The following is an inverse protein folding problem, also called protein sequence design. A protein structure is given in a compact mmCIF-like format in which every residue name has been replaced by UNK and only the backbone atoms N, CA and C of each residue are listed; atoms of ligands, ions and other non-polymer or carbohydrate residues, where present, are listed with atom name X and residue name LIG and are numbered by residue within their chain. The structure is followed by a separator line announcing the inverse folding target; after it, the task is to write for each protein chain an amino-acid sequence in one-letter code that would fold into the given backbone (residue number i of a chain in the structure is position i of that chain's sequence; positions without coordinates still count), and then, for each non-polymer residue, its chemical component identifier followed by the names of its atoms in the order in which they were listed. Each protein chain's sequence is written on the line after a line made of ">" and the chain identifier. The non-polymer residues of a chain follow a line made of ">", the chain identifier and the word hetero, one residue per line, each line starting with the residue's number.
data_IF_464510229954
#
_entry.id   IF_464510229954
#
_cell.length_a   1.000
_cell.length_b   1.000
_cell.length_c   1.000
_cell.angle_alpha   90.00
_cell.angle_beta   90.00
_cell.angle_gamma   90.00
#
_symmetry.space_group_name_H-M   'P 1'
#
loop_
_entity.id
_entity.type
_entity.pdbx_description
1 polymer ?
#
# COMPACT_ATOMS: atom_id res chain seq x y z
N UNK A 1 16.89 -3.51 -29.83
CA UNK A 1 16.80 -3.99 -28.38
C UNK A 1 18.06 -4.21 -27.78
N UNK A 2 19.01 -4.88 -27.65
CA UNK A 2 20.50 -5.01 -27.03
C UNK A 2 20.80 -4.00 -25.88
N UNK A 3 20.87 -3.04 -25.94
CA UNK A 3 20.73 -1.54 -25.51
C UNK A 3 20.02 -1.43 -24.50
N UNK A 4 18.49 -2.10 -24.73
CA UNK A 4 17.37 -1.99 -23.75
C UNK A 4 17.29 -3.40 -22.27
N UNK A 5 18.02 -4.15 -23.27
CA UNK A 5 18.34 -5.23 -22.20
C UNK A 5 19.23 -5.17 -21.34
N UNK A 6 20.14 -4.60 -21.74
CA UNK A 6 21.31 -4.26 -20.72
C UNK A 6 21.05 -3.74 -19.32
N UNK A 7 20.03 -2.01 -19.81
CA UNK A 7 19.27 -1.39 -19.06
C UNK A 7 18.63 -1.80 -17.97
N UNK A 8 18.18 -2.85 -18.50
CA UNK A 8 16.73 -3.25 -17.40
C UNK A 8 17.55 -4.37 -16.55
N UNK A 9 18.72 -5.22 -17.28
CA UNK A 9 19.59 -5.63 -15.90
C UNK A 9 20.05 -4.92 -15.19
N UNK A 10 20.91 -3.65 -15.22
CA UNK A 10 21.55 -2.96 -14.09
C UNK A 10 20.26 -2.40 -13.26
N UNK A 11 18.92 -2.49 -13.76
CA UNK A 11 17.60 -1.46 -13.05
C UNK A 11 17.11 -2.73 -11.84
N UNK A 12 17.29 -4.10 -12.32
CA UNK A 12 16.96 -5.24 -11.73
C UNK A 12 17.92 -5.26 -10.63
N UNK A 13 19.47 -5.06 -10.68
CA UNK A 13 20.45 -5.14 -9.69
C UNK A 13 19.73 -3.63 -8.52
N UNK A 14 19.56 -2.74 -9.08
CA UNK A 14 19.59 -1.45 -8.15
C UNK A 14 17.68 -1.32 -7.11
N UNK A 15 16.80 -2.71 -7.77
CA UNK A 15 15.65 -2.93 -7.04
C UNK A 15 16.14 -4.01 -6.30
N UNK A 16 17.42 -4.69 -6.23
CA UNK A 16 17.87 -5.77 -5.52
C UNK A 16 18.34 -5.13 -4.25
N UNK A 17 19.14 -3.87 -4.25
CA UNK A 17 20.17 -2.92 -3.78
C UNK A 17 18.89 -2.59 -2.50
N UNK A 18 17.88 -2.16 -2.65
CA UNK A 18 16.76 -0.72 -2.42
C UNK A 18 15.66 -1.98 -1.71
N UNK A 19 15.62 -3.71 -1.86
CA UNK A 19 15.00 -4.43 -0.84
C UNK A 19 16.41 -4.95 -0.02
N UNK A 20 17.45 -4.60 0.03
CA UNK A 20 18.45 -5.32 1.42
C UNK A 20 18.39 -3.78 2.40
N UNK A 21 18.11 -2.33 1.81
CA UNK A 21 17.98 -1.62 2.88
C UNK A 21 17.06 -1.49 3.88
N UNK A 22 15.85 -1.88 3.41
CA UNK A 22 15.09 -2.50 4.08
C UNK A 22 15.12 -3.49 5.78
N UNK A 23 16.12 -4.08 5.49
CA UNK A 23 16.50 -5.13 6.24
C UNK A 23 16.53 -5.17 8.00
N UNK A 24 17.50 -3.90 8.08
CA UNK A 24 17.59 -3.09 9.85
C UNK A 24 16.60 -1.66 9.84
N UNK A 25 15.61 -2.80 10.54
CA UNK A 25 15.11 -2.35 11.85
C UNK A 25 14.56 -2.89 12.98
N UNK A 26 15.53 -2.80 14.27
CA UNK A 26 15.36 -3.37 15.28
C UNK A 26 14.46 -2.81 16.45
N UNK A 27 13.45 -3.97 16.50
CA UNK A 27 11.82 -3.68 17.44
C UNK A 27 12.74 -3.36 18.52
N UNK A 28 12.44 -2.23 19.53
CA UNK A 28 13.00 -2.03 20.79
C UNK A 28 11.23 -2.38 21.63
N UNK A 29 11.08 -3.33 22.15
CA UNK A 29 9.70 -3.80 23.13
C UNK A 29 9.78 -3.13 24.35
N UNK A 30 8.50 -2.65 24.20
CA UNK A 30 8.17 -1.72 25.44
C UNK A 30 7.89 -2.62 26.41
N UNK A 31 8.13 -2.34 28.18
CA UNK A 31 8.02 -2.79 29.43
C UNK A 31 7.20 -2.40 30.07
N UNK A 32 6.01 -1.57 29.50
CA UNK A 32 5.40 -0.99 30.77
C UNK A 32 4.07 -1.87 30.51
N UNK A 33 3.54 -2.09 31.60
CA UNK A 33 2.51 -2.23 32.28
C UNK A 33 1.70 -3.94 32.88
N UNK A 34 1.87 -3.88 34.04
CA UNK A 34 1.72 -5.49 34.42
C UNK A 34 0.80 -5.75 35.65
N UNK A 35 -0.33 -6.30 34.96
CA UNK A 35 -1.51 -5.91 35.34
C UNK A 35 -2.05 -7.28 36.69
N UNK A 36 -3.00 -7.43 37.42
CA UNK A 36 -3.00 -8.47 38.74
C UNK A 36 -4.14 -9.48 37.46
N UNK A 37 -4.03 -10.97 38.23
CA UNK A 37 -4.75 -11.95 37.53
C UNK A 37 -6.17 -11.93 37.89
N UNK A 38 -6.71 -12.32 37.30
CA UNK A 38 -8.17 -11.96 37.39
C UNK A 38 -9.15 -12.51 37.96
N UNK A 39 -8.22 -13.99 38.20
CA UNK A 39 -8.81 -14.85 39.36
C UNK A 39 -8.04 -14.94 40.73
N UNK A 40 -7.10 -14.88 40.75
CA UNK A 40 -6.24 -15.39 41.77
C UNK A 40 -5.75 -13.59 42.74
N UNK A 41 -6.02 -12.33 41.91
CA UNK A 41 -5.00 -10.80 41.93
C UNK A 41 -4.29 -11.34 42.39
N UNK A 42 -2.83 -11.65 41.84
CA UNK A 42 -1.19 -11.84 42.13
C UNK A 42 -0.92 -11.49 40.74
N UNK A 43 -0.39 -10.04 41.12
CA UNK A 43 0.75 -9.37 39.76
C UNK A 43 0.97 -10.78 38.70
N UNK A 44 0.85 -10.13 37.27
CA UNK A 44 1.23 -10.99 36.31
C UNK A 44 2.89 -11.05 35.81
N UNK A 45 3.34 -11.88 35.67
CA UNK A 45 5.13 -12.04 35.51
C UNK A 45 5.26 -11.97 34.07
N UNK A 46 6.35 -11.10 33.79
CA UNK A 46 6.77 -11.28 32.30
C UNK A 46 6.71 -12.06 31.45
N UNK A 47 5.96 -13.25 31.78
CA UNK A 47 5.66 -14.62 31.30
C UNK A 47 4.12 -14.77 31.59
N UNK A 48 3.38 -14.50 31.09
CA UNK A 48 1.97 -14.26 31.20
C UNK A 48 0.63 -15.71 30.64
N UNK A 49 -0.14 -16.36 30.83
CA UNK A 49 -0.80 -16.97 30.33
C UNK A 49 -2.08 -16.27 29.70
N UNK A 50 -2.43 -16.07 28.28
CA UNK A 50 -3.23 -15.01 27.44
C UNK A 50 -4.62 -15.61 27.11
N UNK A 51 -5.75 -15.36 27.50
CA UNK A 51 -6.68 -15.65 26.94
C UNK A 51 -7.28 -14.88 25.85
N UNK A 52 -7.02 -14.85 24.67
CA UNK A 52 -7.79 -13.92 23.76
C UNK A 52 -8.72 -14.00 23.21
N UNK A 53 -9.52 -12.99 23.51
CA UNK A 53 -10.93 -12.95 22.96
C UNK A 53 -11.03 -11.89 21.50
N UNK A 54 -11.76 -12.07 20.79
CA UNK A 54 -12.33 -11.61 18.88
C UNK A 54 -11.80 -10.63 18.88
N UNK A 55 -11.71 -10.07 18.02
CA UNK A 55 -10.60 -8.38 17.56
C UNK A 55 -9.59 -7.75 18.59
N UNK A 56 -8.86 -9.17 19.24
CA UNK A 56 -7.46 -8.46 19.76
C UNK A 56 -7.38 -8.19 21.01
N UNK A 57 -8.26 -8.27 22.08
CA UNK A 57 -8.46 -8.13 23.30
C UNK A 57 -8.06 -9.33 23.93
N UNK A 58 -7.15 -9.25 25.39
CA UNK A 58 -6.98 -10.14 25.71
C UNK A 58 -6.48 -9.97 27.35
N UNK A 59 -6.80 -11.12 27.89
CA UNK A 59 -6.90 -11.62 29.41
C UNK A 59 -5.71 -12.10 30.04
N UNK A 60 -4.77 -11.35 30.71
CA UNK A 60 -3.56 -11.95 31.25
C UNK A 60 -3.82 -12.78 32.35
N UNK A 61 -3.56 -13.94 32.42
CA UNK A 61 -3.14 -14.75 33.74
C UNK A 61 -1.81 -15.06 34.41
N UNK A 62 -1.72 -15.31 35.52
CA UNK A 62 -0.22 -15.46 36.42
C UNK A 62 0.14 -16.84 36.05
N UNK A 63 -0.89 -17.97 36.16
CA UNK A 63 -0.55 -19.41 36.16
C UNK A 63 -1.55 -19.95 35.25
N UNK A 64 -0.87 -21.01 34.80
CA UNK A 64 -1.53 -22.04 34.23
C UNK A 64 -3.08 -22.96 34.75
N UNK A 65 -2.85 -22.78 36.38
CA UNK A 65 -3.65 -23.04 36.94
C UNK A 65 -4.83 -21.91 36.92
N UNK A 66 -4.95 -20.76 37.07
CA UNK A 66 -5.63 -19.92 37.32
C UNK A 66 -6.58 -19.67 35.75
N UNK A 67 -5.98 -19.68 34.85
CA UNK A 67 -6.74 -19.92 33.03
C UNK A 67 -7.19 -21.25 33.34
N UNK A 68 -6.95 -22.24 33.48
CA UNK A 68 -7.51 -23.40 33.34
C UNK A 68 -9.30 -23.40 34.23
N UNK A 69 -9.25 -22.71 35.49
CA UNK A 69 -9.69 -22.67 36.36
C UNK A 69 -10.89 -21.84 35.46
N UNK A 70 -10.74 -20.73 35.26
CA UNK A 70 -11.22 -19.66 34.37
C UNK A 70 -12.50 -19.74 33.14
N UNK A 71 -11.28 -21.36 32.05
CA UNK A 71 -12.07 -21.69 31.37
C UNK A 71 -13.20 -22.73 31.87
N UNK A 72 -12.77 -23.53 32.89
CA UNK A 72 -14.28 -24.12 33.60
C UNK A 72 -15.39 -23.29 34.18
N UNK A 73 -14.81 -22.35 34.98
CA UNK A 73 -15.54 -21.54 35.57
C UNK A 73 -15.50 -19.97 35.22
N UNK A 74 -16.04 -19.21 34.17
CA UNK A 74 -15.69 -17.93 34.07
C UNK A 74 -16.75 -17.07 34.85
N UNK A 75 -17.51 -17.62 35.72
CA UNK A 75 -18.20 -16.46 36.73
C UNK A 75 -17.36 -16.34 38.09
N UNK A 76 -15.64 -17.28 38.24
CA UNK A 76 -15.26 -16.79 39.21
C UNK A 76 -14.20 -15.63 38.78
N UNK A 77 -14.19 -15.29 37.66
CA UNK A 77 -13.75 -13.53 37.23
C UNK A 77 -14.07 -12.90 36.89
N UNK A 78 -15.29 -12.72 36.86
CA UNK A 78 -16.45 -11.80 36.56
C UNK A 78 -16.83 -11.13 36.92
N UNK A 79 -16.50 -9.51 37.92
CA UNK A 79 -17.15 -8.93 38.68
C UNK A 79 -18.64 -8.80 38.29
N UNK A 80 -18.73 -8.25 37.44
CA UNK A 80 -20.19 -7.30 36.50
C UNK A 80 -19.75 -6.45 35.42
N UNK A 81 -21.48 -6.21 34.55
CA UNK A 81 -20.82 -4.93 33.64
C UNK A 81 -21.10 -3.21 34.34
N UNK A 82 -19.98 -2.83 34.12
CA UNK A 82 -20.33 -1.70 34.08
C UNK A 82 -19.65 -0.51 33.30
N UNK A 83 -20.26 0.72 32.98
CA UNK A 83 -20.14 2.18 32.28
C UNK A 83 -19.27 2.91 33.27
N UNK A 84 -17.80 3.44 32.44
CA UNK A 84 -17.13 4.54 33.45
C UNK A 84 -17.64 5.71 33.16
N UNK A 85 -18.22 6.54 33.86
CA UNK A 85 -18.58 8.02 33.76
C UNK A 85 -17.72 8.72 33.30
N UNK A 86 -18.03 9.16 31.92
CA UNK A 86 -16.95 10.69 31.40
C UNK A 86 -16.58 11.26 32.46
N UNK A 87 -14.86 11.16 33.19
CA UNK A 87 -14.79 12.13 34.00
C UNK A 87 -13.54 13.04 32.98
N UNK A 88 -14.16 14.23 33.32
CA UNK A 88 -13.72 15.51 32.24
C UNK A 88 -12.60 15.39 32.86
N UNK A 89 -11.45 15.15 33.50
CA UNK A 89 -10.16 15.29 33.33
C UNK A 89 -8.88 15.58 32.85
N UNK A 90 -8.80 16.53 32.30
CA UNK A 90 -8.04 17.40 31.05
C UNK A 90 -6.41 17.28 31.52
N UNK A 91 -6.28 15.83 31.38
CA UNK A 91 -4.68 15.22 31.37
C UNK A 91 -4.76 14.01 30.25
N UNK A 92 -3.72 14.40 29.24
CA UNK A 92 -3.21 13.17 28.64
C UNK A 92 -4.16 12.72 27.12
N UNK A 93 -3.94 12.65 26.05
CA UNK A 93 -4.43 12.85 24.84
C UNK A 93 -4.21 11.89 23.67
N UNK A 94 -3.91 10.67 24.61
CA UNK A 94 -4.28 9.18 23.64
C UNK A 94 -5.44 8.49 24.58
N UNK A 95 -6.63 8.71 23.79
CA UNK A 95 -7.92 7.75 24.46
C UNK A 95 -7.18 6.22 23.51
N UNK A 96 -6.69 5.77 23.58
CA UNK A 96 -6.70 4.15 23.41
C UNK A 96 -8.14 3.31 23.03
N UNK A 97 -7.95 3.18 21.80
CA UNK A 97 -9.35 2.88 20.95
C UNK A 97 -9.25 0.95 21.01
N UNK A 98 -10.26 0.38 21.32
CA UNK A 98 -10.17 -0.79 21.04
C UNK A 98 -11.12 -1.42 20.69
N UNK A 99 -10.99 -2.63 20.29
CA UNK A 99 -12.67 -2.87 19.48
C UNK A 99 -13.17 -3.93 19.87
N UNK A 100 -14.45 -4.19 19.66
CA UNK A 100 -15.58 -4.88 20.45
C UNK A 100 -15.38 -6.07 20.31
N UNK A 101 -15.50 -6.66 21.02
CA UNK A 101 -15.53 -8.74 20.77
C UNK A 101 -16.26 -9.43 19.86
N UNK A 102 -17.89 -8.46 20.20
CA UNK A 102 -18.77 -9.19 19.75
C UNK A 102 -19.29 -8.44 18.21
N UNK A 103 -18.99 -7.17 17.90
CA UNK A 103 -19.42 -6.67 16.43
C UNK A 103 -17.90 -6.06 15.49
N UNK A 104 -16.80 -5.97 16.79
CA UNK A 104 -15.89 -5.47 15.87
C UNK A 104 -15.77 -3.88 15.64
N UNK A 105 -16.54 -2.95 16.14
CA UNK A 105 -16.62 -1.70 16.58
C UNK A 105 -15.58 -1.04 17.02
N UNK A 106 -15.19 0.01 17.25
CA UNK A 106 -14.29 1.16 18.15
C UNK A 106 -15.16 1.56 19.18
N UNK A 107 -14.07 0.74 20.36
CA UNK A 107 -15.26 0.99 21.94
C UNK A 107 -13.56 1.89 22.47
N UNK A 108 -14.15 3.06 23.09
CA UNK A 108 -12.87 3.69 24.03
C UNK A 108 -12.51 3.07 25.29
N UNK A 109 -11.24 2.99 25.76
CA UNK A 109 -11.19 2.63 27.09
C UNK A 109 -11.80 3.18 27.91
N UNK A 110 -11.51 4.61 27.64
CA UNK A 110 -11.70 6.25 28.74
C UNK A 110 -13.20 5.71 29.13
N UNK A 111 -14.15 6.09 28.53
CA UNK A 111 -15.25 6.02 28.76
C UNK A 111 -16.81 5.37 27.84
N UNK A 112 -16.08 3.93 27.23
CA UNK A 112 -17.20 3.35 27.37
C UNK A 112 -17.99 1.86 27.80
N UNK A 113 -19.16 1.09 27.67
CA UNK A 113 -19.05 0.13 28.26
C UNK A 113 -18.39 -1.25 28.88
N UNK A 114 -17.78 -1.06 29.80
CA UNK A 114 -17.21 -2.72 30.35
C UNK A 114 -17.51 -3.66 30.92
N UNK A 115 -16.48 -4.77 30.63
CA UNK A 115 -16.63 -5.84 31.69
C UNK A 115 -15.48 -6.15 32.83
N UNK A 116 -15.63 -5.67 33.84
CA UNK A 116 -14.98 -5.88 35.17
C UNK A 116 -14.53 -7.26 35.46
N UNK A 117 -13.44 -7.63 35.80
CA UNK A 117 -12.77 -8.54 36.34
C UNK A 117 -12.85 -8.60 38.11
N UNK A 118 -13.17 -10.06 38.61
CA UNK A 118 -13.44 -9.93 40.03
C UNK A 118 -12.22 -9.45 40.58
N UNK A 119 -11.14 -9.47 40.42
CA UNK A 119 -9.49 -9.13 40.72
C UNK A 119 -9.11 -8.46 39.96
N UNK A 120 -7.74 -7.45 39.96
CA UNK A 120 -7.35 -6.62 39.07
C UNK A 120 -7.88 -5.72 38.94
N UNK A 121 -7.06 -4.89 37.89
CA UNK A 121 -7.57 -3.84 36.90
C UNK A 121 -7.64 -4.08 35.78
N UNK A 122 -7.78 -5.26 35.15
CA UNK A 122 -8.20 -5.40 34.01
C UNK A 122 -9.24 -5.58 33.59
N UNK A 123 -10.11 -5.15 32.03
CA UNK A 123 -11.65 -4.85 32.42
C UNK A 123 -11.89 -5.53 30.31
N UNK A 124 -12.31 -5.63 30.45
CA UNK A 124 -12.92 -6.05 28.46
C UNK A 124 -14.35 -5.13 28.49
N UNK A 125 -13.49 -4.33 27.35
CA UNK A 125 -14.51 -2.67 26.44
C UNK A 125 -14.85 -3.57 25.67
N UNK A 126 -16.23 -2.39 25.35
CA UNK A 126 -17.14 -3.01 24.48
C UNK A 126 -17.95 -1.59 24.10
N UNK A 127 -18.81 -1.78 22.85
CA UNK A 127 -19.31 -0.58 21.82
C UNK A 127 -20.25 -0.24 22.34
N UNK A 128 -21.15 -0.74 23.59
CA UNK A 128 -22.08 -0.96 24.40
C UNK A 128 -23.14 -1.91 25.02
N UNK A 129 -23.86 -1.71 26.10
CA UNK A 129 -24.01 -2.04 26.97
C UNK A 129 -24.55 -3.89 26.69
N UNK A 130 -25.23 -3.79 26.05
CA UNK A 130 -25.74 -4.98 25.16
C UNK A 130 -24.54 -5.92 25.16
N UNK A 131 -24.00 -5.42 24.32
CA UNK A 131 -22.16 -6.34 24.21
C UNK A 131 -21.70 -6.38 25.30
N UNK A 132 -21.58 -5.47 26.29
CA UNK A 132 -20.95 -5.82 27.65
C UNK A 132 -21.36 -7.43 28.63
N UNK A 133 -23.25 -7.09 28.87
CA UNK A 133 -24.05 -8.15 28.97
C UNK A 133 -23.96 -9.65 28.69
N UNK A 134 -23.85 -9.26 26.92
CA UNK A 134 -23.76 -10.30 25.84
C UNK A 134 -22.29 -11.35 26.23
N UNK A 135 -21.42 -10.62 26.39
CA UNK A 135 -19.72 -11.04 26.53
C UNK A 135 -19.65 -11.61 28.24
N UNK A 136 -20.31 -10.65 28.92
CA UNK A 136 -20.40 -10.97 30.07
C UNK A 136 -21.42 -12.43 31.04
N UNK A 137 -22.24 -12.68 29.83
CA UNK A 137 -23.22 -14.39 29.77
C UNK A 137 -22.25 -15.35 28.98
N UNK A 138 -21.64 -15.43 28.02
CA UNK A 138 -20.82 -16.13 27.41
C UNK A 138 -19.33 -16.06 26.99
N UNK A 139 -18.90 -14.95 27.58
CA UNK A 139 -17.17 -15.00 27.71
C UNK A 139 -16.48 -15.96 26.41
N UNK A 140 -16.67 -17.49 26.55
CA UNK A 140 -16.45 -18.05 26.30
C UNK A 140 -16.33 -18.76 24.54
N UNK A 141 -17.64 -18.11 24.15
CA UNK A 141 -18.10 -18.02 23.02
C UNK A 141 -17.19 -17.02 21.81
N UNK A 142 -17.19 -16.12 22.89
CA UNK A 142 -16.02 -14.89 22.14
C UNK A 142 -14.60 -15.19 21.91
N UNK A 143 -14.16 -16.48 22.77
CA UNK A 143 -12.65 -17.06 22.38
C UNK A 143 -12.51 -17.19 21.08
N UNK A 144 -11.20 -16.18 21.08
CA UNK A 144 -11.00 -16.43 19.62
C UNK A 144 -10.44 -17.95 19.43
N UNK A 145 -11.60 -18.62 18.62
CA UNK A 145 -11.10 -19.58 18.03
C UNK A 145 -9.70 -19.97 18.03
N UNK A 146 -9.14 -21.31 18.32
CA UNK A 146 -7.44 -21.48 18.29
C UNK A 146 -7.60 -22.20 16.81
N UNK A 147 -7.22 -21.44 15.95
CA UNK A 147 -7.10 -21.74 14.57
C UNK A 147 -5.37 -21.58 15.01
N UNK A 148 -4.68 -22.26 15.52
CA UNK A 148 -3.34 -22.56 15.12
C UNK A 148 -2.55 -21.67 16.13
N UNK A 149 -2.42 -21.84 16.93
CA UNK A 149 -0.95 -21.14 17.59
C UNK A 149 -0.09 -22.25 16.96
N UNK A 150 0.29 -22.30 16.09
CA UNK A 150 0.90 -23.13 14.67
C UNK A 150 1.77 -22.49 13.96
N UNK A 151 1.97 -21.03 13.96
CA UNK A 151 2.71 -20.60 13.71
C UNK A 151 2.79 -19.36 14.52
N UNK A 152 4.16 -19.46 15.77
CA UNK A 152 4.94 -18.35 16.30
C UNK A 152 6.06 -18.47 15.47
N UNK A 153 5.59 -18.08 14.26
CA UNK A 153 6.72 -17.39 13.81
C UNK A 153 6.03 -15.53 13.09
N UNK A 154 6.54 -15.55 13.55
CA UNK A 154 6.87 -13.70 13.47
C UNK A 154 5.71 -13.40 12.13
N UNK A 155 4.74 -13.28 12.54
CA UNK A 155 3.48 -12.49 11.33
C UNK A 155 3.84 -11.17 11.46
N UNK A 156 3.76 -10.95 9.82
CA UNK A 156 4.12 -9.57 9.42
C UNK A 156 3.23 -8.69 9.79
N UNK A 157 2.28 -8.61 10.52
CA UNK A 157 0.72 -7.70 10.37
C UNK A 157 -0.06 -8.82 11.39
N UNK A 158 -0.87 -7.67 12.22
CA UNK A 158 -1.65 -8.05 13.00
C UNK A 158 -3.24 -7.40 12.92
N UNK A 159 -4.20 -8.14 12.56
CA UNK A 159 -5.40 -7.85 12.64
C UNK A 159 -6.23 -7.76 11.36
N UNK A 160 -7.39 -7.93 11.19
CA UNK A 160 -8.07 -7.23 10.06
C UNK A 160 -7.40 -6.49 8.79
N UNK A 161 -7.51 -7.60 7.63
CA UNK A 161 -6.84 -6.33 6.83
C UNK A 161 -7.86 -4.95 6.41
N UNK A 162 -6.60 -4.17 6.27
CA UNK A 162 -7.29 -3.01 5.93
C UNK A 162 -6.88 -2.09 4.72
N UNK A 163 -7.37 -1.27 4.11
CA UNK A 163 -7.55 -0.19 3.04
C UNK A 163 -6.24 1.06 2.88
N UNK A 164 -6.71 1.24 3.86
CA UNK A 164 -6.28 2.62 4.69
C UNK A 164 -5.62 2.41 6.15
N UNK A 165 -4.55 3.19 6.50
CA UNK A 165 -3.87 3.52 7.71
C UNK A 165 -4.04 4.93 7.96
N UNK A 166 -3.97 5.13 9.43
CA UNK A 166 -4.39 6.52 9.81
C UNK A 166 -2.94 7.06 9.74
N UNK A 167 -2.95 7.31 8.96
CA UNK A 167 -1.37 8.29 7.97
C UNK A 167 -0.26 7.75 7.71
N UNK A 168 1.06 8.33 7.62
CA UNK A 168 2.12 7.71 6.98
C UNK A 168 2.60 6.57 8.15
N UNK A 169 2.46 5.20 7.68
CA UNK A 169 3.38 4.43 8.34
C UNK A 169 4.28 3.70 7.96
N UNK A 170 4.86 3.20 8.31
CA UNK A 170 5.84 1.99 8.34
C UNK A 170 5.58 0.56 8.40
N UNK A 171 5.22 -0.02 7.44
CA UNK A 171 4.70 -1.57 7.47
C UNK A 171 6.09 -2.25 8.50
N UNK A 172 5.18 -2.56 9.44
CA UNK A 172 6.16 -3.58 10.53
C UNK A 172 5.44 -4.61 11.13
N UNK A 173 6.09 -5.42 12.74
CA UNK A 173 5.21 -6.38 13.16
C UNK A 173 3.93 -5.85 13.83
N UNK A 174 3.53 -4.93 14.28
CA UNK A 174 2.34 -4.05 15.05
C UNK A 174 1.80 -3.23 14.07
N UNK A 175 1.82 -3.07 12.91
CA UNK A 175 1.11 -2.37 11.82
C UNK A 175 -0.26 -3.80 11.26
N UNK A 176 -1.64 -3.01 11.09
CA UNK A 176 -2.78 -3.79 10.75
C UNK A 176 -1.96 -4.36 9.25
N UNK A 177 -2.61 -5.18 8.87
CA UNK A 177 -2.33 -6.08 7.42
C UNK A 177 -3.49 -5.29 6.42
N UNK A 178 -2.07 -5.05 5.75
CA UNK A 178 -2.66 -4.18 4.19
C UNK A 178 -3.47 -5.38 2.87
N UNK A 179 -4.30 -4.56 2.60
CA UNK A 179 -5.12 -5.37 1.18
C UNK A 179 -4.67 -4.02 0.50
N UNK A 180 -4.62 -5.24 -0.86
CA UNK A 180 -3.80 -5.10 -1.98
C UNK A 180 -4.80 -5.00 -3.32
N UNK A 181 -5.60 -3.91 -3.84
CA UNK A 181 -7.05 -3.90 -4.40
C UNK A 181 -7.96 -4.67 -3.97
N UNK A 182 -7.90 -6.00 -4.14
CA UNK A 182 -8.66 -6.69 -3.79
C UNK A 182 -8.67 -7.93 -2.74
N UNK A 183 -9.68 -8.05 -1.34
CA UNK A 183 -9.95 -8.29 -0.41
C UNK A 183 -9.38 -10.19 -0.38
N UNK A 184 -9.21 -10.38 -1.72
CA UNK A 184 -8.05 -11.79 -0.93
C UNK A 184 -6.65 -11.51 -1.34
N UNK A 185 -6.28 -10.29 -1.60
CA UNK A 185 -4.64 -10.09 -1.64
C UNK A 185 -4.29 -9.48 -0.45
N UNK A 186 -4.43 -9.95 0.78
CA UNK A 186 -3.62 -9.55 1.77
C UNK A 186 -2.31 -9.78 2.27
N UNK A 187 -1.38 -8.82 2.41
CA UNK A 187 -0.13 -8.78 2.69
C UNK A 187 0.86 -8.95 4.05
N UNK A 188 0.05 -10.48 3.93
CA UNK A 188 0.00 -10.81 5.56
C UNK A 188 1.81 -11.46 6.05
N UNK A 189 2.67 -11.35 4.83
CA UNK A 189 3.65 -12.38 4.94
C UNK A 189 4.90 -11.10 4.60
N UNK A 190 6.33 -11.27 4.66
CA UNK A 190 7.12 -10.58 4.12
C UNK A 190 7.36 -10.79 2.86
N UNK A 191 7.44 -11.85 2.62
CA UNK A 191 7.39 -12.15 0.93
C UNK A 191 6.12 -11.78 0.16
N UNK A 192 4.58 -11.96 1.00
CA UNK A 192 3.52 -11.66 -0.02
C UNK A 192 4.12 -9.88 -0.27
N UNK A 193 4.50 -8.91 0.90
CA UNK A 193 4.56 -7.84 0.50
C UNK A 193 5.17 -7.39 -0.36
N UNK A 194 6.83 -8.09 -0.43
CA UNK A 194 7.70 -8.07 -1.10
C UNK A 194 7.33 -8.13 -2.64
N UNK A 195 6.65 -9.43 -2.76
CA UNK A 195 6.07 -9.54 -4.33
C UNK A 195 4.89 -8.02 -4.49
N UNK A 196 4.21 -7.88 -3.80
CA UNK A 196 3.39 -6.73 -3.83
C UNK A 196 3.71 -5.33 -4.33
N UNK A 197 5.14 -5.37 -3.91
CA UNK A 197 5.86 -3.98 -3.75
C UNK A 197 6.51 -3.64 -5.03
N UNK A 198 7.05 -5.03 -5.47
CA UNK A 198 7.55 -5.29 -6.80
C UNK A 198 6.58 -5.50 -7.80
N UNK A 199 5.20 -5.54 -7.77
CA UNK A 199 4.09 -5.97 -8.33
C UNK A 199 3.38 -4.16 -9.23
N UNK A 200 3.43 -3.94 -7.62
CA UNK A 200 3.05 -2.55 -7.83
C UNK A 200 4.30 -1.37 -8.34
N UNK A 201 4.99 -1.22 -8.20
CA UNK A 201 6.58 -0.93 -9.13
C UNK A 201 6.45 -1.40 -10.01
N UNK A 202 5.97 -2.36 -10.80
CA UNK A 202 6.20 -2.83 -12.12
C UNK A 202 4.74 -2.37 -13.19
N UNK A 203 3.97 -2.00 -12.44
CA UNK A 203 2.73 -1.67 -12.85
C UNK A 203 2.94 0.15 -12.96
N UNK A 204 3.74 0.79 -11.99
CA UNK A 204 4.48 2.11 -12.46
C UNK A 204 5.01 2.16 -13.46
N UNK A 205 6.19 1.21 -13.70
CA UNK A 205 6.42 1.29 -15.12
C UNK A 205 5.63 1.11 -16.33
N UNK A 206 5.03 0.02 -15.73
CA UNK A 206 4.06 0.15 -17.33
C UNK A 206 3.20 0.74 -17.29
N UNK A 207 2.89 1.77 -16.49
CA UNK A 207 1.83 2.97 -17.08
C UNK A 207 2.55 4.32 -17.85
N UNK A 208 4.08 4.16 -17.65
CA UNK A 208 5.02 5.23 -18.10
C UNK A 208 5.13 4.77 -19.63
N UNK A 209 5.45 3.59 -19.91
CA UNK A 209 5.59 2.98 -20.71
C UNK A 209 3.81 3.38 -21.81
N UNK A 210 2.90 3.36 -21.46
CA UNK A 210 1.68 3.27 -22.03
C UNK A 210 1.62 4.50 -22.03
N UNK A 211 1.91 5.70 -21.71
CA UNK A 211 1.92 7.14 -21.44
C UNK A 211 3.11 7.54 -22.90
N UNK A 212 4.48 6.73 -22.89
CA UNK A 212 5.22 6.86 -23.86
C UNK A 212 4.72 6.71 -25.45
N UNK A 213 4.19 4.70 -25.52
CA UNK A 213 3.22 4.52 -26.71
C UNK A 213 2.73 5.71 -26.71
N UNK A 214 1.50 6.23 -26.40
CA UNK A 214 0.22 7.17 -26.67
C UNK A 214 1.28 8.30 -27.08
N UNK A 215 2.36 8.47 -26.71
CA UNK A 215 2.58 9.83 -27.50
C UNK A 215 3.16 9.38 -28.33
N UNK A 216 4.22 8.19 -28.87
CA UNK A 216 4.47 8.08 -30.04
C UNK A 216 3.74 8.17 -30.95
N UNK A 217 2.38 7.27 -30.94
CA UNK A 217 1.22 6.95 -31.75
C UNK A 217 0.19 7.96 -32.12
N UNK A 218 0.52 8.98 -31.27
CA UNK A 218 -0.36 10.27 -31.70
C UNK A 218 0.68 11.23 -32.44
N UNK A 219 2.42 11.46 -31.94
CA UNK A 219 3.51 11.75 -32.94
C UNK A 219 3.14 11.47 -34.37
N UNK A 220 3.08 9.73 -35.25
CA UNK A 220 2.74 9.04 -36.22
C UNK A 220 1.36 9.60 -36.94
N UNK A 221 0.11 9.76 -36.02
CA UNK A 221 -0.48 10.25 -36.41
C UNK A 221 -1.14 11.40 -36.72
N UNK A 222 -0.39 12.59 -36.38
CA UNK A 222 -0.43 13.57 -36.56
C UNK A 222 1.03 14.82 -38.38
N UNK A 223 2.12 13.42 -37.70
CA UNK A 223 2.48 13.68 -39.46
C UNK A 223 2.17 12.87 -40.44
N UNK A 224 1.43 11.55 -40.25
CA UNK A 224 0.08 11.27 -41.13
C UNK A 224 -0.75 12.43 -41.50
N UNK A 225 -1.55 13.56 -41.08
CA UNK A 225 -1.98 14.32 -41.10
C UNK A 225 -1.52 15.47 -42.28
N UNK A 226 -0.49 15.63 -41.60
CA UNK A 226 0.74 16.67 -42.15
C UNK A 226 0.86 16.45 -44.10
N UNK A 227 1.38 15.01 -43.88
CA UNK A 227 1.68 14.53 -44.90
C UNK A 227 0.26 14.43 -45.62
N UNK A 228 -0.53 14.31 -45.29
CA UNK A 228 -1.82 13.72 -46.04
C UNK A 228 -2.30 15.23 -46.66
N UNK A 229 -2.14 15.85 -45.94
CA UNK A 229 -2.60 17.63 -46.33
C UNK A 229 -1.67 18.39 -47.05
N UNK A 230 -1.13 17.66 -47.98
CA UNK A 230 -0.37 18.03 -49.53
C UNK A 230 -1.31 18.69 -50.68
N UNK A 231 -2.26 19.79 -50.02
CA UNK A 231 -2.99 20.30 -51.48
C UNK A 231 -2.25 20.77 -51.77
N UNK A 232 -1.93 21.44 -53.11
CA UNK A 232 -1.64 21.51 -54.27
C UNK A 232 -1.19 23.02 -54.03
N UNK A 233 -1.50 23.74 -53.16
CA UNK A 233 -1.62 24.96 -52.71
C UNK A 233 -1.25 25.77 -51.69
N UNK A 234 0.28 25.94 -51.91
CA UNK A 234 1.01 26.23 -50.72
C UNK A 234 1.85 26.93 -51.27
N UNK A 235 2.09 28.55 -50.86
CA UNK A 235 2.91 29.65 -51.12
C UNK A 235 4.45 29.52 -51.65
N UNK A 236 5.11 29.90 -52.12
CA UNK A 236 7.01 29.73 -52.08
C UNK A 236 7.26 29.84 -50.14
N UNK A 237 6.54 30.50 -49.55
CA UNK A 237 7.48 30.44 -48.23
C UNK A 237 7.26 28.98 -47.36
N UNK A 238 6.00 28.31 -47.75
CA UNK A 238 5.87 27.32 -47.34
C UNK A 238 6.85 26.26 -47.81
N UNK A 239 7.32 26.47 -49.06
CA UNK A 239 8.55 25.87 -49.53
C UNK A 239 9.85 25.88 -49.09
N UNK A 240 10.13 27.30 -48.71
CA UNK A 240 11.35 27.34 -47.89
C UNK A 240 11.38 26.73 -46.18
N UNK A 241 10.25 26.56 -45.52
CA UNK A 241 10.16 25.86 -44.62
C UNK A 241 9.99 24.29 -44.66
N UNK A 242 9.44 23.91 -45.45
CA UNK A 242 9.66 22.49 -46.32
C UNK A 242 10.87 22.03 -46.68
N UNK A 243 11.93 22.66 -47.27
CA UNK A 243 13.38 22.61 -47.39
C UNK A 243 14.27 22.14 -46.39
N UNK A 244 13.86 23.45 -45.71
CA UNK A 244 13.99 23.58 -44.22
C UNK A 244 14.22 21.90 -43.10
N UNK A 245 12.50 21.46 -43.32
CA UNK A 245 12.05 20.48 -43.29
C UNK A 245 12.50 19.10 -43.49
N UNK A 246 12.70 18.94 -44.80
CA UNK A 246 13.44 17.51 -45.48
C UNK A 246 14.94 17.95 -45.38
N UNK A 247 15.96 18.54 -44.28
CA UNK A 247 17.01 18.27 -44.50
C UNK A 247 17.47 17.64 -42.80
N UNK A 248 15.88 17.62 -42.56
CA UNK A 248 16.47 16.97 -40.85
C UNK A 248 16.04 15.62 -41.60
N UNK A 249 17.42 14.90 -41.29
CA UNK A 249 17.28 13.55 -41.59
C UNK A 249 16.08 12.79 -41.36
N UNK A 250 15.38 11.82 -42.28
CA UNK A 250 14.13 11.24 -41.45
C UNK A 250 14.55 10.29 -40.23
N UNK A 251 13.86 11.09 -39.41
CA UNK A 251 13.92 10.39 -38.30
C UNK A 251 13.55 9.63 -38.29
N UNK A 252 14.33 8.51 -37.98
CA UNK A 252 14.26 6.78 -38.64
C UNK A 252 12.45 6.42 -37.93
N UNK A 253 11.73 6.19 -38.86
CA UNK A 253 10.39 5.74 -38.28
C UNK A 253 10.07 5.34 -36.80
N UNK A 254 9.53 6.73 -36.40
CA UNK A 254 9.83 5.77 -34.59
C UNK A 254 7.99 4.86 -34.30
N UNK A 255 7.20 4.58 -35.06
CA UNK A 255 5.90 4.33 -34.63
C UNK A 255 6.19 2.47 -35.04
N UNK A 256 5.60 1.88 -34.61
CA UNK A 256 5.54 0.39 -34.52
C UNK A 256 4.78 0.06 -35.68
N UNK A 257 5.35 -0.49 -36.69
CA UNK A 257 5.19 -1.67 -37.61
C UNK A 257 3.77 -2.10 -37.70
N UNK A 258 2.97 -1.91 -37.09
CA UNK A 258 1.81 -3.06 -36.84
C UNK A 258 1.18 -1.75 -36.98
N UNK A 259 0.94 -0.80 -36.65
CA UNK A 259 0.10 0.73 -36.25
C UNK A 259 -0.24 1.57 -37.48
N UNK A 260 0.66 1.25 -38.29
CA UNK A 260 0.89 1.68 -39.74
C UNK A 260 0.08 1.33 -40.57
N UNK A 261 -0.09 0.22 -40.38
CA UNK A 261 -0.96 -0.99 -41.28
C UNK A 261 -2.68 -0.82 -41.43
N UNK A 262 -2.89 0.05 -40.25
CA UNK A 262 -4.05 -0.43 -39.62
C UNK A 262 -5.05 0.63 -40.15
N UNK A 263 -6.16 0.50 -40.40
CA UNK A 263 -7.46 1.97 -40.75
C UNK A 263 -7.49 3.04 -40.09
N UNK A 264 -7.68 4.51 -40.30
CA UNK A 264 -8.15 5.05 -39.74
C UNK A 264 -8.49 5.41 -38.26
N UNK A 265 -9.99 4.87 -38.82
CA UNK A 265 -11.04 4.37 -37.90
C UNK A 265 -10.23 3.33 -36.61
N UNK A 266 -9.97 2.11 -37.00
CA UNK A 266 -8.97 1.91 -36.20
C UNK A 266 -7.94 2.60 -35.30
N UNK A 267 -7.06 3.42 -35.77
CA UNK A 267 -6.23 4.19 -35.20
C UNK A 267 -6.86 4.89 -34.11
N UNK A 268 -8.05 5.59 -34.65
CA UNK A 268 -8.79 6.07 -33.41
C UNK A 268 -9.30 5.18 -32.59
N UNK A 269 -9.87 3.74 -32.80
CA UNK A 269 -9.86 3.15 -31.63
C UNK A 269 -9.10 2.35 -30.57
N UNK A 270 -7.67 2.45 -31.44
CA UNK A 270 -6.60 2.03 -30.62
C UNK A 270 -6.60 3.16 -29.49
N UNK A 271 -6.89 4.46 -30.16
CA UNK A 271 -5.96 5.84 -28.88
C UNK A 271 -6.61 5.43 -28.02
N UNK A 272 -8.23 5.28 -28.07
CA UNK A 272 -8.90 5.74 -27.24
C UNK A 272 -8.93 4.58 -25.90
N UNK A 273 -8.88 3.20 -26.29
CA UNK A 273 -8.99 1.87 -25.97
C UNK A 273 -7.23 2.12 -25.14
N UNK A 274 -5.94 2.50 -25.47
CA UNK A 274 -4.87 3.24 -24.76
C UNK A 274 -4.93 3.90 -23.84
N UNK A 275 -5.98 4.94 -23.87
CA UNK A 275 -6.28 5.79 -23.31
C UNK A 275 -7.15 5.21 -21.79
N UNK A 276 -8.21 4.71 -22.07
CA UNK A 276 -8.79 3.91 -20.94
C UNK A 276 -8.15 2.76 -19.95
N UNK A 277 -7.01 2.15 -21.02
CA UNK A 277 -6.34 1.39 -20.07
C UNK A 277 -5.37 1.87 -19.22
N UNK A 278 -4.54 3.38 -19.85
CA UNK A 278 -3.42 3.91 -19.39
C UNK A 278 -4.51 4.86 -17.34
N UNK A 279 -5.81 5.13 -18.42
CA UNK A 279 -6.72 5.84 -16.83
C UNK A 279 -6.65 4.84 -15.92
N UNK A 280 -7.13 3.52 -16.46
CA UNK A 280 -7.74 2.34 -15.01
C UNK A 280 -5.82 2.00 -14.07
N UNK A 281 -4.99 1.95 -14.97
CA UNK A 281 -3.61 1.82 -14.35
C UNK A 281 -3.51 2.99 -13.26
N UNK A 282 -3.60 4.23 -13.98
CA UNK A 282 -3.58 5.17 -13.12
C UNK A 282 -4.31 5.56 -11.66
N UNK A 283 -5.90 4.89 -12.22
CA UNK A 283 -6.59 4.82 -10.81
C UNK A 283 -6.02 3.83 -10.13
N UNK A 284 -5.43 2.83 -10.37
CA UNK A 284 -5.07 1.53 -9.45
C UNK A 284 -3.65 1.94 -8.53
N UNK A 285 -2.92 2.55 -8.99
CA UNK A 285 -1.82 3.42 -8.29
C UNK A 285 -2.17 4.65 -7.32
N UNK A 286 -3.15 5.02 -7.76
CA UNK A 286 -3.82 6.29 -7.05
C UNK A 286 -4.13 5.17 -5.40
N UNK A 287 -4.78 3.94 -5.78
CA UNK A 287 -5.75 3.48 -4.57
C UNK A 287 -4.16 2.96 -4.20
N UNK A 288 -3.29 2.69 -4.34
CA UNK A 288 -1.91 2.21 -3.41
C UNK A 288 -1.68 3.31 -2.70
N UNK A 289 -0.95 4.32 -3.37
CA UNK A 289 -0.88 5.59 -2.86
C UNK A 289 -1.35 6.07 -1.71
N UNK A 290 -3.26 5.94 -1.81
CA UNK A 290 -4.02 6.19 -0.77
C UNK A 290 -4.42 4.89 0.29
N UNK A 291 -2.91 4.21 0.54
CA UNK A 291 -3.11 3.18 1.78
C UNK A 291 -2.30 3.75 2.83
N UNK A 292 -1.75 5.05 2.66
CA UNK A 292 -0.82 5.38 3.59
C UNK A 292 0.50 4.56 3.72
N UNK A 293 1.33 3.57 3.36
CA UNK A 293 2.41 2.63 3.47
C UNK A 293 3.21 3.59 3.31
N UNK A 294 4.02 4.09 3.55
CA UNK A 294 5.41 4.68 3.17
C UNK A 294 5.92 3.62 2.17
N UNK A 295 6.47 2.25 2.55
CA UNK A 295 7.08 1.54 1.52
C UNK A 295 6.67 1.33 0.08
N UNK A 296 5.34 1.21 0.49
CA UNK A 296 4.50 0.71 -1.31
C UNK A 296 4.62 2.12 -1.41
N UNK A 297 4.06 3.32 -1.16
CA UNK A 297 4.66 4.63 -1.61
C UNK A 297 6.03 4.81 -2.52
N UNK A 298 7.03 4.32 -1.55
CA UNK A 298 8.26 4.18 -2.40
C UNK A 298 8.46 4.18 -3.38
N UNK A 299 7.99 2.41 -3.67
CA UNK A 299 8.08 1.32 -4.60
C UNK A 299 7.18 1.83 -5.82
N UNK A 300 5.89 2.53 -5.21
CA UNK A 300 5.24 3.60 -6.39
C UNK A 300 6.21 4.58 -7.44
N UNK A 301 7.08 5.17 -6.41
CA UNK A 301 7.63 6.12 -6.36
C UNK A 301 9.10 6.22 -7.57
N UNK A 302 9.47 4.85 -7.03
CA UNK A 302 10.43 4.25 -7.56
C UNK A 302 10.55 3.50 -8.89
N UNK A 303 9.24 3.02 -9.07
CA UNK A 303 8.86 2.59 -10.72
C UNK A 303 8.57 3.46 -11.17
N UNK A 304 8.09 4.70 -11.07
CA UNK A 304 7.82 6.00 -12.21
C UNK A 304 8.95 6.32 -12.35
N UNK A 305 9.98 6.90 -10.97
CA UNK A 305 11.67 7.46 -11.77
C UNK A 305 12.03 6.20 -13.12
N UNK A 306 12.20 4.99 -12.13
CA UNK A 306 12.34 3.97 -13.08
C UNK A 306 12.38 3.99 -14.31
N UNK A 307 10.38 4.06 -14.99
CA UNK A 307 9.74 4.17 -16.11
C UNK A 307 10.40 5.61 -17.13
N UNK A 308 10.20 6.53 -16.73
CA UNK A 308 10.72 7.97 -17.18
C UNK A 308 12.24 7.78 -17.35
N UNK A 309 13.10 7.15 -16.49
CA UNK A 309 14.40 6.74 -16.83
C UNK A 309 14.67 6.27 -18.14
N UNK A 310 13.73 4.91 -18.37
CA UNK A 310 13.93 3.90 -19.30
C UNK A 310 13.15 4.10 -20.30
N UNK A 311 12.21 5.24 -20.70
CA UNK A 311 11.42 5.62 -21.45
C UNK A 311 11.35 6.99 -22.37
N UNK A 312 11.57 8.15 -21.27
CA UNK A 312 12.14 9.38 -21.27
C UNK A 312 12.67 9.57 -22.21
N UNK A 313 12.15 10.60 -23.28
CA UNK A 313 12.65 10.85 -24.54
C UNK A 313 13.54 12.18 -23.75
N UNK A 314 15.39 11.71 -24.31
CA UNK A 314 16.36 12.17 -24.24
C UNK A 314 16.30 13.61 -25.38
N UNK A 315 15.67 14.92 -24.94
CA UNK A 315 16.12 16.11 -25.56
C UNK A 315 17.68 16.06 -26.13
N UNK A 316 17.91 15.62 -27.25
CA UNK A 316 19.32 15.95 -27.85
C UNK A 316 19.50 17.14 -27.83
N UNK A 317 20.44 17.70 -27.05
CA UNK A 317 20.68 19.66 -26.96
C UNK A 317 21.28 19.50 -28.78
N UNK A 318 20.34 20.55 -30.10
CA UNK A 318 21.18 20.95 -30.85
C UNK A 318 22.72 21.50 -30.71
N UNK A 319 23.63 20.13 -31.13
CA UNK A 319 24.89 20.95 -30.82
C UNK A 319 24.42 21.74 -31.92
N UNK A 320 25.38 22.82 -32.02
CA UNK A 320 25.59 24.07 -33.21
C UNK A 320 26.65 23.83 -33.31
N UNK A 321 26.78 23.23 -34.59
CA UNK A 321 27.72 23.06 -35.30
C UNK A 321 28.22 24.67 -35.78
N UNK A 322 29.10 25.29 -35.28
CA UNK A 322 29.72 26.52 -35.54
C UNK A 322 30.91 26.40 -36.75
N UNK A 323 30.15 26.29 -38.05
CA UNK A 323 30.67 26.38 -39.14
C UNK A 323 30.93 27.82 -39.54
N UNK A 324 31.40 28.72 -38.92
CA UNK A 324 31.86 30.31 -39.15
C UNK A 324 32.70 30.43 -40.63
N UNK A 325 32.39 30.01 -41.55
CA UNK A 325 32.84 30.17 -42.48
C UNK A 325 33.82 31.57 -42.72
N UNK A 326 34.90 31.55 -42.67
CA UNK A 326 36.03 32.49 -42.93
C UNK A 326 36.53 32.81 -44.08
N UNK A 327 35.36 33.98 -44.69
CA UNK A 327 35.27 34.74 -45.88
C UNK A 327 35.09 36.11 -45.77
N UNK A 328 36.04 36.75 -45.09
CA UNK A 328 36.40 38.37 -45.76
C UNK A 328 38.03 38.50 -46.29
N UNK A 329 37.97 39.48 -47.42
CA UNK A 329 39.02 39.70 -47.79
C UNK A 329 40.11 40.81 -47.10
#
# INVERSE_FOLDING_TARGET
>A
MVKTARRFSSFLLLMAFACCSSLLSVGAMNMDDMPDDPVSGTMVMSQAYNFHLKNGQKLRFASQETLDAFLQNPTLALKGVASSPATHDHRHEDDESVLCPVCGMESSVSSGPEVLMTHGEQSVHTCSMTHAREVYEQILSFQAAEETAAKAEHGYCAGPGTTMLNGFSFSGNSTPCILLWFPGWVLDSRVRYIFGGVLVALAAVFNEFLLQLRRVLRKESSVKRLLNSNAPRASESAQLLRSTAQSMPLADSCGPAWFRTLSPEAQHGVHSLLHGVTLFIAYMLMLVSMTYDLTLLLWVVVGYVAGHYVFGERREAPVSSGDMESNFP
#
